data_IF_978065608860
#
_entry.id   IF_978065608860
#
_cell.length_a   1.000
_cell.length_b   1.000
_cell.length_c   1.000
_cell.angle_alpha   90.00
_cell.angle_beta   90.00
_cell.angle_gamma   90.00
#
_symmetry.space_group_name_H-M   'P 1'
#
loop_
_entity.id
_entity.type
_entity.pdbx_description
1 polymer ?
#
# COMPACT_ATOMS: atom_id res chain seq x y z
N UNK A 1 11.26 -1.20 -3.99
CA UNK A 1 10.82 -2.14 -4.54
C UNK A 1 9.63 -3.40 -4.08
N UNK A 2 10.37 -3.99 -3.93
CA UNK A 2 9.77 -5.65 -3.33
C UNK A 2 8.49 -5.73 -2.26
N UNK A 3 8.08 -5.00 -1.21
CA UNK A 3 7.06 -4.83 -0.57
C UNK A 3 5.40 -4.60 -1.51
N UNK A 4 5.73 -3.86 -2.29
CA UNK A 4 4.41 -3.45 -3.42
C UNK A 4 4.52 -4.88 -4.23
N UNK A 5 5.32 -5.19 -4.25
CA UNK A 5 5.21 -6.45 -5.69
C UNK A 5 4.72 -7.91 -4.81
N UNK A 6 5.12 -8.20 -3.79
CA UNK A 6 4.48 -8.56 -2.47
C UNK A 6 2.96 -8.58 -2.53
N UNK A 7 2.22 -7.55 -2.44
CA UNK A 7 1.45 -7.22 -2.44
C UNK A 7 0.32 -7.29 -3.84
N UNK A 8 1.16 -6.89 -4.85
CA UNK A 8 0.83 -7.50 -6.60
C UNK A 8 1.00 -9.33 -6.57
N UNK A 9 1.78 -9.84 -5.69
CA UNK A 9 1.51 -11.44 -6.04
C UNK A 9 0.37 -11.63 -5.45
N UNK A 10 -0.01 -11.42 -4.26
CA UNK A 10 -0.98 -11.76 -3.25
C UNK A 10 -2.16 -11.65 -3.82
N UNK A 11 -2.64 -10.51 -4.56
CA UNK A 11 -3.47 -10.07 -5.63
C UNK A 11 -3.70 -11.07 -6.96
N UNK A 12 -2.60 -10.89 -7.28
CA UNK A 12 -2.24 -12.27 -7.96
C UNK A 12 -3.00 -13.63 -7.73
N UNK A 13 -2.15 -14.10 -6.78
CA UNK A 13 -3.00 -15.92 -6.55
C UNK A 13 -4.43 -15.67 -5.81
N UNK A 14 -4.93 -14.51 -5.71
CA UNK A 14 -5.99 -14.98 -4.69
C UNK A 14 -7.04 -13.79 -5.29
N UNK A 15 -7.03 -13.31 -6.56
CA UNK A 15 -8.07 -12.43 -6.92
C UNK A 15 -9.45 -13.12 -7.28
N UNK A 16 -9.35 -14.70 -7.15
CA UNK A 16 -10.72 -15.19 -7.70
C UNK A 16 -11.25 -15.47 -5.94
N UNK A 17 -10.90 -15.38 -4.98
CA UNK A 17 -10.93 -15.63 -3.46
C UNK A 17 -11.60 -14.09 -3.27
N UNK A 18 -10.92 -12.90 -2.96
CA UNK A 18 -11.45 -11.86 -2.67
C UNK A 18 -11.21 -10.72 -3.42
N UNK A 19 -11.66 -9.31 -2.78
CA UNK A 19 -11.60 -8.19 -3.26
C UNK A 19 -10.47 -7.61 -2.93
N UNK A 20 -9.22 -6.70 -3.63
CA UNK A 20 -8.42 -6.10 -3.21
C UNK A 20 -8.45 -4.12 -3.30
N UNK A 21 -8.12 -3.56 -2.49
CA UNK A 21 -7.92 -1.92 -2.40
C UNK A 21 -6.67 -1.57 -1.73
N UNK A 22 -6.15 -0.57 -2.46
CA UNK A 22 -5.04 0.47 -1.64
C UNK A 22 -5.93 1.83 -1.63
N UNK A 23 -5.41 2.01 0.27
CA UNK A 23 -5.61 3.15 0.42
C UNK A 23 -4.92 4.36 0.45
N UNK A 24 -4.61 5.24 -0.19
CA UNK A 24 -3.47 6.08 -0.64
C UNK A 24 -3.87 7.34 0.55
N UNK A 25 -2.65 7.51 1.82
CA UNK A 25 -2.40 8.33 2.92
C UNK A 25 -1.95 9.03 2.40
N UNK A 26 -1.71 10.14 3.72
CA UNK A 26 -0.49 11.23 3.97
C UNK A 26 0.93 10.35 3.46
N UNK A 27 1.77 11.47 3.17
CA UNK A 27 2.92 11.01 2.90
C UNK A 27 3.93 11.20 4.58
N UNK A 28 4.21 9.76 4.85
CA UNK A 28 4.92 9.65 6.32
C UNK A 28 6.46 10.61 6.03
N UNK A 29 6.68 10.73 4.83
CA UNK A 29 7.99 11.82 4.49
C UNK A 29 8.02 12.97 3.83
N UNK A 30 7.18 13.30 4.13
CA UNK A 30 7.05 14.83 2.57
C UNK A 30 8.25 15.90 2.53
N UNK A 31 8.97 15.63 1.68
CA UNK A 31 10.25 16.21 1.21
C UNK A 31 9.82 18.19 1.73
N UNK A 32 9.08 18.57 1.61
CA UNK A 32 9.00 19.70 2.69
C UNK A 32 8.81 19.95 4.07
N UNK A 33 9.20 18.91 4.83
CA UNK A 33 9.35 18.62 6.24
C UNK A 33 10.52 17.70 7.05
N UNK A 34 10.25 16.52 6.64
CA UNK A 34 11.61 15.53 7.08
C UNK A 34 12.13 14.46 6.36
N UNK A 35 12.11 14.71 5.23
CA UNK A 35 12.62 13.45 4.05
C UNK A 35 14.13 13.26 4.45
N UNK A 36 13.83 11.28 3.99
CA UNK A 36 15.10 10.95 4.21
C UNK A 36 15.87 11.51 2.68
N UNK A 37 17.00 11.38 2.55
CA UNK A 37 18.32 11.03 1.21
C UNK A 37 18.03 9.99 0.78
N UNK A 38 17.12 9.87 -0.56
CA UNK A 38 16.44 8.77 -1.52
C UNK A 38 15.10 8.95 -1.05
N UNK A 39 14.18 9.26 -0.66
CA UNK A 39 12.54 9.30 -0.74
C UNK A 39 12.08 9.87 -1.95
N UNK A 40 10.83 9.21 -2.61
CA UNK A 40 10.03 10.30 -3.92
C UNK A 40 9.93 11.83 -3.36
N UNK A 41 10.27 12.44 -4.57
CA UNK A 41 10.14 14.23 -3.94
C UNK A 41 8.20 14.53 -4.13
N UNK A 42 7.77 14.05 -2.91
CA UNK A 42 6.47 14.42 -3.17
C UNK A 42 6.22 15.15 -1.52
N UNK A 43 5.49 16.43 -1.96
CA UNK A 43 5.43 17.45 -0.82
C UNK A 43 3.80 16.80 0.22
N UNK A 44 3.41 17.68 1.69
CA UNK A 44 2.68 17.64 1.96
C UNK A 44 1.39 18.28 1.27
N UNK A 45 0.29 17.07 0.53
CA UNK A 45 -0.83 17.29 -0.12
C UNK A 45 -1.91 18.44 0.46
N UNK A 46 -1.56 19.56 0.01
CA UNK A 46 -2.59 20.50 0.09
C UNK A 46 -3.90 20.67 -0.70
N UNK A 47 -4.25 19.82 -1.42
CA UNK A 47 -4.94 19.57 -2.17
C UNK A 47 -5.79 18.27 -2.30
N UNK A 48 -7.20 17.37 -2.59
CA UNK A 48 -7.24 16.27 -2.90
C UNK A 48 -6.30 15.96 -4.28
N UNK A 49 -6.12 16.97 -5.21
CA UNK A 49 -5.86 16.75 -6.75
C UNK A 49 -4.54 16.18 -6.42
N UNK A 50 -3.78 17.15 -5.28
CA UNK A 50 -2.01 16.59 -5.52
C UNK A 50 -2.21 15.41 -4.71
N UNK A 51 -2.45 15.00 -3.90
CA UNK A 51 -2.71 13.42 -3.00
C UNK A 51 -3.17 12.54 -4.33
N UNK A 52 -3.68 12.60 -5.15
CA UNK A 52 -4.45 11.80 -6.57
C UNK A 52 -3.27 11.82 -7.45
N UNK A 53 -2.29 12.71 -7.24
CA UNK A 53 -1.23 12.87 -8.44
C UNK A 53 -0.18 12.30 -7.48
N UNK A 54 0.00 11.97 -6.46
CA UNK A 54 0.96 11.38 -5.63
C UNK A 54 0.49 9.40 -5.93
N UNK A 55 -0.77 9.51 -5.73
CA UNK A 55 -1.37 8.25 -6.03
C UNK A 55 -1.48 7.61 -7.49
N UNK A 56 -1.02 8.19 -8.30
CA UNK A 56 -0.78 7.82 -9.15
C UNK A 56 0.77 7.41 -9.77
N UNK A 57 1.90 8.14 -9.45
CA UNK A 57 3.00 7.83 -9.12
C UNK A 57 2.93 6.14 -8.65
N UNK A 58 2.04 5.99 -7.53
CA UNK A 58 2.61 4.64 -6.41
C UNK A 58 1.93 3.88 -7.64
N UNK A 59 1.20 3.90 -8.35
CA UNK A 59 0.47 2.55 -9.88
C UNK A 59 1.35 2.50 -10.96
N UNK A 60 2.51 3.51 -10.92
CA UNK A 60 3.42 3.17 -12.16
C UNK A 60 4.19 1.98 -12.18
N UNK A 61 5.01 1.46 -13.31
CA UNK A 61 5.87 0.00 -13.04
C UNK A 61 7.03 0.56 -12.52
N UNK A 62 7.58 1.69 -12.63
CA UNK A 62 8.82 2.04 -12.21
C UNK A 62 8.44 3.41 -11.48
N UNK A 63 7.94 2.89 -9.98
CA UNK A 63 8.37 3.94 -9.09
C UNK A 63 9.64 4.62 -8.78
N UNK A 64 9.85 5.98 -9.51
CA UNK A 64 11.58 6.43 -9.70
C UNK A 64 12.16 6.52 -8.23
N UNK A 65 12.00 6.12 -7.00
CA UNK A 65 12.46 5.55 -5.96
C UNK A 65 11.74 4.97 -5.22
N UNK A 66 12.25 3.64 -4.02
CA UNK A 66 11.48 3.17 -3.18
C UNK A 66 10.71 4.21 -2.36
N UNK A 67 9.06 4.54 -2.01
CA UNK A 67 8.56 5.54 -1.02
C UNK A 67 9.08 5.17 -0.15
N UNK A 68 10.10 5.88 1.09
CA UNK A 68 10.78 5.67 2.49
C UNK A 68 9.59 5.27 3.33
N UNK A 69 8.05 5.41 2.62
CA UNK A 69 7.42 5.03 3.76
C UNK A 69 6.58 3.28 3.33
N UNK A 70 7.18 2.62 4.09
CA UNK A 70 6.34 1.27 3.65
C UNK A 70 4.58 1.06 3.79
N UNK A 71 4.36 0.18 3.20
CA UNK A 71 2.69 0.16 3.47
C UNK A 71 2.59 -0.53 4.59
N UNK A 72 1.86 0.69 5.61
CA UNK A 72 2.06 0.61 6.74
C UNK A 72 0.82 -0.50 7.83
N UNK A 73 -0.28 -0.82 6.77
CA UNK A 73 -0.73 -1.73 7.96
C UNK A 73 -1.71 -2.86 6.68
N UNK A 74 -2.32 -4.03 6.84
CA UNK A 74 -3.22 -4.27 6.38
C UNK A 74 -4.44 -5.20 7.21
N UNK A 75 -5.14 -5.11 6.09
CA UNK A 75 -6.68 -5.46 6.70
C UNK A 75 -7.57 -6.54 6.24
N UNK A 76 -7.90 -7.52 6.67
CA UNK A 76 -9.17 -8.26 5.89
C UNK A 76 -10.46 -7.98 6.71
N UNK A 77 -11.68 -7.84 5.51
CA UNK A 77 -13.07 -7.61 5.71
C UNK A 77 -13.34 -9.17 5.32
N UNK A 78 -14.24 -9.45 6.67
CA UNK A 78 -15.17 -10.23 5.86
C UNK A 78 -16.78 -10.27 6.58
N UNK A 79 -17.57 -10.27 5.53
CA UNK A 79 -19.21 -10.02 5.98
C UNK A 79 -18.89 -8.99 6.97
N UNK A 80 -19.01 -7.37 6.60
CA UNK A 80 -18.57 -6.02 7.24
C UNK A 80 -17.42 -6.44 8.52
N UNK A 81 -16.83 -7.39 8.55
CA UNK A 81 -16.50 -7.25 10.07
C UNK A 81 -14.75 -7.40 9.16
N UNK A 82 -13.84 -6.56 10.33
CA UNK A 82 -12.47 -6.86 10.59
C UNK A 82 -11.97 -8.19 10.95
N UNK A 83 -11.79 -9.27 10.18
CA UNK A 83 -11.15 -10.23 11.09
C UNK A 83 -9.33 -10.78 10.44
N UNK A 84 -8.95 -9.52 10.28
CA UNK A 84 -7.24 -9.43 10.01
C UNK A 84 -6.79 -8.20 10.54
N UNK A 85 -6.35 -7.43 11.09
CA UNK A 85 -5.70 -6.37 11.63
C UNK A 85 -4.38 -6.49 11.90
N UNK A 86 -2.95 -5.70 11.10
CA UNK A 86 -1.72 -5.66 11.38
C UNK A 86 -1.07 -4.99 10.59
N UNK A 87 0.55 -4.53 11.12
CA UNK A 87 1.22 -4.26 10.41
C UNK A 87 1.40 -4.82 8.83
N UNK A 88 2.43 -4.19 7.96
CA UNK A 88 2.70 -4.76 6.98
C UNK A 88 3.32 -6.63 6.78
N UNK A 89 2.15 -7.53 7.21
CA UNK A 89 2.48 -8.73 6.89
C UNK A 89 1.89 -9.82 5.49
N UNK A 90 2.32 -9.55 4.77
CA UNK A 90 1.65 -10.36 3.62
C UNK A 90 1.68 -11.61 3.50
N UNK A 91 2.55 -12.59 4.23
CA UNK A 91 2.74 -13.94 4.40
C UNK A 91 1.22 -14.29 5.40
N UNK A 92 1.33 -13.37 6.15
CA UNK A 92 -0.05 -13.99 7.33
C UNK A 92 -1.57 -13.37 6.87
N UNK A 93 -1.61 -12.29 5.78
CA UNK A 93 -2.76 -12.20 4.80
C UNK A 93 -2.85 -13.52 3.83
N UNK A 94 -1.60 -14.27 3.24
CA UNK A 94 -1.98 -15.61 2.48
C UNK A 94 -2.73 -16.53 3.92
N UNK A 95 -1.96 -17.14 4.65
CA UNK A 95 -2.74 -17.41 5.10
C UNK A 95 -4.12 -17.74 5.36
N UNK A 96 -4.42 -15.71 6.18
CA UNK A 96 -6.02 -16.12 5.94
C UNK A 96 -6.96 -16.20 4.62
N UNK A 97 -6.35 -15.83 3.62
CA UNK A 97 -6.93 -15.99 2.44
C UNK A 97 -6.85 -17.39 1.63
N UNK A 98 -5.99 -18.42 2.24
CA UNK A 98 -6.20 -19.74 1.92
C UNK A 98 -6.95 -20.30 3.03
N UNK A 99 -7.98 -19.53 3.62
CA UNK A 99 -8.69 -20.34 4.09
C UNK A 99 -10.01 -20.06 3.86
N UNK A 100 -9.91 -19.56 2.81
CA UNK A 100 -11.33 -18.53 2.60
C UNK A 100 -11.18 -19.25 1.04
N UNK A 101 -10.37 -20.16 0.45
CA UNK A 101 -10.66 -20.76 -0.70
C UNK A 101 -11.29 -22.60 -0.30
#
# INVERSE_FOLDING_TARGET
LYKLDEFRQLVRDFRDVADFLVVYIAEAHATDRWAFHNNVDIRVHRSLQERLSAARILLSEEPLCPYGAKPERLYVIQSGKVTYKSGYCPGAVRKVLQKMT
#
